data_IF_302119864177
#
_entry.id   IF_302119864177
#
_cell.length_a   1.000
_cell.length_b   1.000
_cell.length_c   1.000
_cell.angle_alpha   90.00
_cell.angle_beta   90.00
_cell.angle_gamma   90.00
#
_symmetry.space_group_name_H-M   'P 1'
#
loop_
_entity.id
_entity.type
_entity.pdbx_description
1 polymer ?
#
# COMPACT_ATOMS: atom_id res chain seq x y z
N UNK A 1 7.33 -34.04 3.55
CA UNK A 1 6.64 -32.78 2.94
C UNK A 1 7.50 -32.01 3.55
N UNK A 2 7.80 -30.82 2.61
CA UNK A 2 8.73 -29.80 3.16
C UNK A 2 7.90 -28.80 3.34
N UNK A 3 8.17 -28.00 4.59
CA UNK A 3 7.57 -27.10 5.22
C UNK A 3 8.07 -25.95 5.15
N UNK A 4 7.68 -24.91 3.95
CA UNK A 4 8.52 -23.44 4.29
C UNK A 4 7.08 -22.15 4.73
N UNK A 5 8.11 -21.40 5.77
CA UNK A 5 7.35 -20.52 6.63
C UNK A 5 7.82 -19.37 6.00
N UNK A 6 7.47 -18.29 6.24
CA UNK A 6 7.91 -16.84 5.82
C UNK A 6 7.75 -16.43 6.99
N UNK A 7 9.02 -15.34 7.15
CA UNK A 7 9.03 -14.83 8.48
C UNK A 7 9.43 -13.29 8.16
N UNK A 8 8.57 -12.45 8.45
CA UNK A 8 8.56 -10.77 8.56
C UNK A 8 9.34 -10.21 9.39
N UNK A 9 10.46 -9.53 9.52
CA UNK A 9 11.30 -9.11 10.43
C UNK A 9 12.58 -10.04 10.79
N UNK A 10 12.21 -11.04 10.04
CA UNK A 10 13.05 -11.86 10.47
C UNK A 10 14.51 -11.94 10.37
N UNK A 11 15.00 -10.66 9.70
CA UNK A 11 16.92 -9.90 9.65
C UNK A 11 17.22 -9.50 11.38
N UNK A 12 16.28 -9.50 12.00
CA UNK A 12 17.02 -8.75 13.53
C UNK A 12 16.56 -9.59 14.60
N UNK A 13 16.76 -9.63 15.19
CA UNK A 13 15.96 -9.73 17.41
C UNK A 13 15.30 -10.91 17.29
N UNK A 14 13.73 -10.96 17.88
CA UNK A 14 12.88 -12.09 18.38
C UNK A 14 12.72 -12.36 16.76
N UNK A 15 12.43 -12.70 15.57
CA UNK A 15 12.01 -12.50 14.56
C UNK A 15 13.46 -13.91 14.05
N UNK A 16 14.72 -13.15 14.18
CA UNK A 16 15.35 -14.05 13.39
C UNK A 16 16.01 -14.71 14.77
N UNK A 17 15.46 -15.04 16.04
CA UNK A 17 15.58 -16.07 16.65
C UNK A 17 14.31 -17.29 16.53
N UNK A 18 13.41 -17.13 16.10
CA UNK A 18 12.15 -17.73 15.28
C UNK A 18 12.97 -18.39 14.37
N UNK A 19 13.46 -17.72 13.35
CA UNK A 19 13.99 -18.10 12.36
C UNK A 19 14.88 -19.60 12.27
N UNK A 20 16.27 -19.24 13.07
CA UNK A 20 16.84 -20.23 13.33
C UNK A 20 16.31 -21.40 13.94
N UNK A 21 15.27 -21.17 14.88
CA UNK A 21 14.73 -22.28 15.70
C UNK A 21 13.57 -23.19 14.34
N UNK A 22 12.83 -22.55 13.27
CA UNK A 22 12.25 -23.39 12.09
C UNK A 22 13.33 -24.08 11.37
N UNK A 23 14.69 -23.72 11.34
CA UNK A 23 15.66 -24.22 10.51
C UNK A 23 16.33 -25.19 10.85
N UNK A 24 16.49 -25.23 12.36
CA UNK A 24 16.50 -26.31 12.93
C UNK A 24 15.45 -27.50 13.35
N UNK A 25 14.13 -26.78 13.77
CA UNK A 25 13.14 -28.19 13.24
C UNK A 25 13.42 -28.39 12.02
N UNK A 26 13.58 -28.25 11.19
CA UNK A 26 14.00 -29.02 9.19
C UNK A 26 12.60 -28.27 8.69
N UNK A 27 12.60 -27.07 9.13
CA UNK A 27 11.54 -25.67 7.54
C UNK A 27 12.41 -24.76 6.98
N UNK A 28 11.76 -25.23 6.20
CA UNK A 28 12.57 -24.14 5.24
C UNK A 28 12.11 -22.66 5.18
N UNK A 29 12.87 -21.71 5.58
CA UNK A 29 12.48 -20.52 5.75
C UNK A 29 12.89 -19.06 5.06
N UNK A 30 11.57 -18.48 4.57
CA UNK A 30 11.86 -17.35 3.90
C UNK A 30 11.74 -16.09 4.88
N UNK A 31 13.42 -15.44 5.05
CA UNK A 31 13.00 -14.47 5.83
C UNK A 31 13.11 -13.20 5.26
N UNK A 32 11.67 -12.27 5.20
CA UNK A 32 11.15 -11.25 4.45
C UNK A 32 11.37 -10.04 5.61
N UNK A 33 12.68 -9.42 5.28
CA UNK A 33 12.94 -8.01 6.04
C UNK A 33 12.94 -6.77 4.76
N UNK A 34 13.17 -5.59 5.39
CA UNK A 34 14.23 -4.32 4.81
C UNK A 34 15.32 -4.84 4.62
N UNK A 35 16.33 -5.38 5.21
CA UNK A 35 17.68 -5.66 5.55
C UNK A 35 18.05 -6.39 6.40
N UNK A 36 19.15 -7.48 6.21
CA UNK A 36 19.45 -8.39 7.18
C UNK A 36 20.83 -7.76 8.27
N UNK A 37 20.35 -7.92 9.26
CA UNK A 37 21.88 -7.28 10.07
C UNK A 37 22.55 -9.05 9.99
N UNK A 38 24.14 -8.44 10.42
CA UNK A 38 25.10 -9.86 9.98
C UNK A 38 25.18 -11.31 10.35
N UNK A 39 24.23 -10.85 12.10
CA UNK A 39 24.16 -12.04 12.57
C UNK A 39 22.81 -13.06 11.32
N UNK A 40 21.59 -12.61 10.87
CA UNK A 40 21.10 -12.87 10.25
C UNK A 40 21.27 -13.36 8.80
N UNK A 41 22.12 -12.27 8.05
CA UNK A 41 22.84 -12.72 7.52
C UNK A 41 23.66 -13.92 7.58
N UNK A 42 24.38 -14.19 8.06
CA UNK A 42 25.31 -15.21 8.62
C UNK A 42 24.38 -16.61 8.68
N UNK A 43 22.77 -16.44 8.81
CA UNK A 43 22.45 -17.79 9.23
C UNK A 43 21.44 -17.97 7.83
N UNK A 44 21.40 -17.11 7.01
CA UNK A 44 20.96 -17.36 5.44
C UNK A 44 21.92 -18.01 4.83
N UNK A 45 22.83 -17.61 5.22
CA UNK A 45 23.98 -18.03 4.36
C UNK A 45 24.63 -19.63 4.74
N UNK A 46 24.28 -19.70 5.66
CA UNK A 46 24.21 -21.26 6.65
C UNK A 46 23.27 -22.70 6.19
N UNK A 47 22.52 -21.60 5.33
CA UNK A 47 20.99 -22.67 4.79
C UNK A 47 20.98 -22.29 3.21
N UNK A 48 21.58 -22.58 2.25
CA UNK A 48 21.40 -22.23 1.18
C UNK A 48 20.86 -22.83 0.35
N UNK A 49 19.70 -21.60 -0.43
CA UNK A 49 18.54 -22.67 -1.19
C UNK A 49 19.27 -22.12 -2.85
N UNK A 50 18.81 -23.65 -3.58
CA UNK A 50 18.03 -24.81 -2.81
C UNK A 50 19.15 -25.18 -2.27
N UNK A 51 18.62 -26.09 -1.54
CA UNK A 51 19.24 -27.22 -0.62
C UNK A 51 19.91 -28.02 -1.38
N UNK A 52 20.92 -28.45 -0.66
CA UNK A 52 21.90 -29.35 -1.42
C UNK A 52 21.64 -30.71 -1.38
N UNK A 53 20.80 -31.23 -0.36
CA UNK A 53 20.39 -32.39 -0.51
C UNK A 53 18.86 -32.30 -0.43
N UNK A 54 17.92 -33.35 -0.91
CA UNK A 54 16.63 -33.72 -0.43
C UNK A 54 16.35 -33.46 1.06
N UNK A 55 15.21 -32.76 1.34
CA UNK A 55 15.01 -32.78 2.79
C UNK A 55 15.71 -32.11 3.54
N UNK A 56 16.66 -31.25 3.24
CA UNK A 56 17.20 -30.38 4.41
C UNK A 56 16.94 -28.79 4.14
N UNK A 57 16.70 -28.66 4.87
CA UNK A 57 16.40 -27.02 5.27
C UNK A 57 16.83 -25.90 4.52
N UNK A 58 16.36 -25.10 4.05
CA UNK A 58 17.07 -23.91 3.58
C UNK A 58 16.49 -22.59 3.44
N UNK A 59 16.95 -21.02 3.48
CA UNK A 59 17.00 -20.19 3.70
C UNK A 59 17.16 -19.44 2.50
N UNK A 60 15.72 -18.20 2.53
CA UNK A 60 15.83 -17.55 1.36
C UNK A 60 15.62 -15.89 1.94
N UNK A 61 16.53 -14.91 1.53
CA UNK A 61 16.01 -13.56 2.17
C UNK A 61 15.49 -12.75 0.86
N UNK A 62 14.60 -12.62 1.38
CA UNK A 62 13.42 -11.52 0.28
C UNK A 62 13.48 -9.84 0.83
N UNK A 63 13.92 -8.87 0.07
CA UNK A 63 13.64 -7.83 0.42
C UNK A 63 12.52 -7.13 0.66
N UNK A 64 11.78 -6.78 1.32
CA UNK A 64 10.52 -6.23 1.98
C UNK A 64 9.75 -4.97 0.91
N UNK A 65 10.87 -3.91 0.32
CA UNK A 65 10.83 -3.13 -0.03
C UNK A 65 9.71 -2.68 -0.95
N UNK A 66 9.55 -3.48 -2.13
CA UNK A 66 8.21 -3.25 -2.75
C UNK A 66 7.05 -4.02 -2.70
N UNK A 67 6.92 -4.92 -1.87
CA UNK A 67 5.21 -5.37 -0.81
C UNK A 67 5.08 -4.27 -0.05
N UNK A 68 6.28 -3.41 1.18
CA UNK A 68 5.59 -3.15 1.61
C UNK A 68 5.18 -1.10 0.59
N UNK A 69 5.82 -1.54 -0.18
CA UNK A 69 5.50 -0.22 -0.99
C UNK A 69 3.82 -0.31 -1.09
N UNK A 70 3.52 -1.44 -1.93
CA UNK A 70 2.42 -1.93 -2.26
C UNK A 70 1.11 -1.45 -1.43
N UNK A 71 1.41 -2.18 -0.20
CA UNK A 71 0.34 -2.03 1.15
C UNK A 71 0.58 -0.37 1.50
N UNK A 72 1.54 0.36 1.48
CA UNK A 72 1.49 1.74 1.97
C UNK A 72 0.45 2.54 0.35
N UNK A 73 0.66 2.04 -0.11
CA UNK A 73 0.31 2.39 -1.55
C UNK A 73 -1.43 2.08 -1.26
N UNK A 74 -1.61 1.18 -1.22
CA UNK A 74 -3.37 0.36 -0.90
C UNK A 74 -3.44 0.99 0.22
N UNK A 75 -3.18 0.81 1.74
CA UNK A 75 -3.32 2.17 2.87
C UNK A 75 -3.82 3.51 2.03
N UNK A 76 -3.04 4.16 1.46
CA UNK A 76 -3.07 5.69 1.30
C UNK A 76 -4.33 5.97 0.23
N UNK A 77 -4.72 5.10 -0.47
CA UNK A 77 -6.08 5.03 -1.14
C UNK A 77 -6.89 4.48 -0.35
N UNK A 78 -7.05 3.39 0.22
CA UNK A 78 -8.37 3.36 1.10
C UNK A 78 -8.23 4.89 2.15
N UNK A 79 -7.07 5.38 2.72
CA UNK A 79 -7.40 6.19 3.56
C UNK A 79 -8.34 7.52 3.15
N UNK A 80 -7.56 8.18 1.88
CA UNK A 80 -8.36 8.86 0.84
C UNK A 80 -9.84 8.89 0.75
N UNK A 81 -10.14 7.39 0.12
CA UNK A 81 -11.55 7.06 -0.05
C UNK A 81 -12.61 7.66 1.71
N UNK A 82 -11.89 6.71 2.74
CA UNK A 82 -12.87 7.36 4.08
C UNK A 82 -13.24 8.70 4.20
N UNK A 83 -12.44 9.57 3.66
CA UNK A 83 -12.91 11.16 3.43
C UNK A 83 -13.30 11.55 2.81
N UNK A 84 -13.60 10.81 1.72
CA UNK A 84 -14.85 10.87 0.90
C UNK A 84 -16.07 12.42 0.86
N UNK A 85 -16.57 11.58 2.60
CA UNK A 85 -17.84 12.77 2.52
C UNK A 85 -17.32 14.14 3.49
N UNK A 86 -15.77 14.66 3.36
CA UNK A 86 -15.39 16.10 3.84
C UNK A 86 -15.83 17.28 3.09
N UNK A 87 -16.12 17.11 1.62
CA UNK A 87 -16.84 17.94 0.63
C UNK A 87 -17.86 18.65 1.02
N UNK A 88 -18.99 17.04 1.53
CA UNK A 88 -20.18 17.56 2.11
C UNK A 88 -20.28 17.73 3.13
N UNK A 89 -19.17 17.79 4.27
CA UNK A 89 -19.38 17.56 5.77
C UNK A 89 -18.57 19.16 5.80
N UNK A 90 -17.59 19.33 5.48
CA UNK A 90 -16.49 20.52 6.12
C UNK A 90 -16.38 21.63 4.53
N UNK A 91 -17.04 21.12 3.08
CA UNK A 91 -16.28 21.69 1.93
C UNK A 91 -15.06 21.38 1.59
N UNK A 92 -14.30 20.74 2.46
CA UNK A 92 -12.82 19.90 1.95
C UNK A 92 -13.13 18.74 1.26
N UNK A 93 -12.02 19.38 -0.30
CA UNK A 93 -12.25 17.72 -1.06
C UNK A 93 -10.56 17.68 -0.74
N UNK A 94 -11.07 16.29 -1.26
CA UNK A 94 -9.58 15.54 -1.31
C UNK A 94 -9.98 14.08 -2.72
N UNK A 95 -8.68 13.96 -2.63
CA UNK A 95 -8.57 13.10 -3.46
C UNK A 95 -6.96 11.98 -3.23
N UNK A 96 -6.74 11.33 -4.79
CA UNK A 96 -4.96 11.07 -4.49
C UNK A 96 -5.14 10.64 -5.99
N UNK A 97 -3.77 10.51 -6.58
CA UNK A 97 -3.01 10.35 -8.12
C UNK A 97 -2.06 9.35 -8.02
N UNK A 98 -1.98 8.06 -7.76
CA UNK A 98 -0.82 7.52 -7.84
C UNK A 98 -0.09 7.61 -9.45
N UNK A 99 0.97 8.75 -9.39
CA UNK A 99 2.27 9.14 -10.28
C UNK A 99 3.14 8.05 -10.56
N UNK A 100 4.38 7.72 -11.36
CA UNK A 100 5.27 7.59 -11.64
C UNK A 100 6.09 8.39 -12.35
N UNK A 101 6.87 8.86 -11.79
CA UNK A 101 8.03 9.93 -12.10
C UNK A 101 8.92 9.22 -12.66
N UNK A 102 9.40 9.65 -13.96
CA UNK A 102 10.50 8.58 -14.54
C UNK A 102 12.22 8.74 -13.82
N UNK A 103 12.09 10.21 -13.17
CA UNK A 103 13.64 10.31 -12.14
C UNK A 103 13.85 9.74 -10.94
N UNK A 104 12.69 9.55 -9.84
CA UNK A 104 12.82 8.69 -9.08
C UNK A 104 12.80 7.12 -9.06
N UNK A 105 12.24 6.57 -10.17
CA UNK A 105 11.70 5.69 -11.07
C UNK A 105 12.48 4.78 -11.20
N UNK A 106 13.76 5.67 -11.67
CA UNK A 106 14.58 4.92 -12.97
C UNK A 106 15.36 3.51 -12.37
N UNK A 107 15.34 3.03 -11.48
CA UNK A 107 15.98 1.58 -10.90
C UNK A 107 14.58 0.52 -11.45
N UNK A 108 13.37 0.82 -11.26
CA UNK A 108 12.14 -0.21 -11.71
C UNK A 108 11.71 0.08 -12.72
N UNK A 109 11.84 1.52 -13.56
CA UNK A 109 11.55 1.63 -15.14
C UNK A 109 12.49 1.14 -16.17
N UNK A 110 11.95 0.54 -16.94
CA UNK A 110 12.61 -0.14 -18.16
C UNK A 110 13.33 1.52 -18.75
N UNK A 111 14.76 1.41 -19.28
CA UNK A 111 14.97 2.50 -20.35
C UNK A 111 14.12 3.20 -21.17
N UNK A 112 13.16 2.26 -21.71
CA UNK A 112 12.14 2.67 -23.02
C UNK A 112 10.68 2.84 -21.88
N UNK A 113 10.38 2.63 -20.76
CA UNK A 113 9.33 2.56 -20.48
C UNK A 113 8.36 4.05 -20.04
N UNK A 114 7.48 4.36 -20.90
CA UNK A 114 6.64 5.74 -21.00
C UNK A 114 6.18 5.83 -19.02
N UNK A 115 6.61 7.14 -19.19
CA UNK A 115 5.90 7.30 -17.48
C UNK A 115 6.19 9.40 -17.78
N UNK A 116 5.35 9.52 -16.65
CA UNK A 116 5.10 11.27 -16.43
C UNK A 116 6.11 11.88 -16.47
N UNK A 117 6.54 13.03 -16.94
CA UNK A 117 7.37 14.22 -16.34
C UNK A 117 6.77 14.85 -15.17
N UNK A 118 7.54 15.24 -14.33
CA UNK A 118 7.24 15.78 -13.13
C UNK A 118 6.56 16.76 -13.17
N UNK A 119 6.75 17.94 -14.82
CA UNK A 119 5.55 18.69 -15.22
C UNK A 119 4.42 17.96 -15.81
N UNK A 120 4.10 16.60 -15.98
CA UNK A 120 2.70 16.43 -15.72
C UNK A 120 2.15 16.22 -14.56
N UNK A 121 2.92 15.40 -13.87
CA UNK A 121 2.85 14.96 -12.22
C UNK A 121 1.76 16.28 -11.86
N UNK A 122 2.53 17.64 -12.02
CA UNK A 122 2.49 18.55 -11.18
C UNK A 122 1.00 19.25 -12.08
N UNK A 123 1.10 18.86 -13.01
CA UNK A 123 -0.45 19.58 -13.88
C UNK A 123 -1.47 18.76 -13.65
N UNK A 124 -1.03 17.19 -13.40
CA UNK A 124 -2.38 16.04 -12.59
C UNK A 124 -2.44 16.86 -11.47
N UNK A 125 -1.79 16.91 -10.75
CA UNK A 125 -1.79 17.38 -9.30
C UNK A 125 -2.59 18.65 -8.85
N UNK A 126 -2.18 19.46 -10.20
CA UNK A 126 -3.21 20.77 -9.98
C UNK A 126 -4.45 20.76 -10.47
N UNK A 127 -4.98 19.82 -11.34
CA UNK A 127 -5.93 19.73 -12.58
C UNK A 127 -7.31 19.60 -11.02
N UNK A 128 -6.58 18.56 -10.13
CA UNK A 128 -8.33 17.42 -9.63
C UNK A 128 -8.78 18.34 -8.91
N UNK A 129 -8.00 18.94 -7.64
CA UNK A 129 -8.97 19.82 -6.74
C UNK A 129 -9.39 20.82 -7.79
N UNK A 130 -9.45 21.41 -8.73
CA UNK A 130 -9.97 22.77 -9.37
C UNK A 130 -11.26 22.17 -10.26
N UNK A 131 -11.08 21.02 -10.71
CA UNK A 131 -12.40 20.46 -11.67
C UNK A 131 -13.59 19.71 -10.67
N UNK A 132 -14.88 20.26 -10.95
CA UNK A 132 -15.83 20.27 -9.81
C UNK A 132 -16.58 18.33 -9.53
N UNK A 133 -15.72 17.77 -10.70
CA UNK A 133 -16.38 16.11 -10.80
C UNK A 133 -15.02 15.62 -9.96
N UNK A 134 -13.87 16.10 -8.75
CA UNK A 134 -13.35 15.29 -8.03
C UNK A 134 -13.48 15.79 -6.74
N UNK A 135 -12.83 14.97 -5.68
CA UNK A 135 -12.59 15.69 -4.43
C UNK A 135 -13.61 14.71 -3.69
N UNK A 136 -14.17 13.91 -3.84
CA UNK A 136 -15.09 13.17 -2.69
C UNK A 136 -14.55 11.79 -2.70
N UNK A 137 -13.33 11.84 -2.34
CA UNK A 137 -12.59 10.86 -2.04
C UNK A 137 -11.87 9.79 -3.12
N UNK A 138 -11.66 10.43 -4.55
CA UNK A 138 -11.89 9.81 -5.58
C UNK A 138 -10.61 9.09 -5.80
N UNK A 139 -10.16 7.94 -6.72
CA UNK A 139 -8.57 7.53 -6.94
C UNK A 139 -8.42 7.88 -8.27
N UNK A 140 -7.80 8.91 -8.77
CA UNK A 140 -7.60 9.71 -10.11
C UNK A 140 -6.60 8.88 -10.90
N UNK A 141 -6.77 7.72 -11.20
CA UNK A 141 -6.03 7.30 -12.19
C UNK A 141 -5.60 8.09 -13.29
N UNK A 142 -4.13 8.10 -13.46
CA UNK A 142 -3.90 8.48 -14.54
C UNK A 142 -2.66 7.78 -15.43
N UNK A 143 -2.96 8.02 -16.98
CA UNK A 143 -2.37 7.33 -17.81
C UNK A 143 -1.65 7.72 -18.65
N UNK A 144 -0.40 7.90 -19.47
CA UNK A 144 -0.28 7.93 -20.39
C UNK A 144 0.18 7.03 -21.32
N UNK A 145 -1.03 8.00 -23.11
CA UNK A 145 -1.17 7.06 -23.86
C UNK A 145 -0.11 6.59 -25.22
N UNK A 146 0.83 7.36 -24.50
CA UNK A 146 1.65 7.70 -26.11
C UNK A 146 2.84 8.77 -25.54
N UNK A 147 3.89 8.77 -26.15
CA UNK A 147 5.02 9.80 -26.05
C UNK A 147 4.69 10.78 -26.34
N UNK A 148 4.60 11.95 -25.52
CA UNK A 148 4.65 13.42 -25.09
C UNK A 148 2.99 13.56 -25.35
N UNK A 149 1.95 12.55 -24.80
CA UNK A 149 0.47 13.05 -25.02
C UNK A 149 0.24 13.66 -23.79
N UNK A 150 -0.88 14.09 -23.38
CA UNK A 150 -1.59 14.69 -22.32
C UNK A 150 -2.17 13.00 -21.63
N UNK A 151 -2.39 13.65 -20.26
CA UNK A 151 -2.46 12.22 -19.99
C UNK A 151 -3.70 11.90 -19.75
N UNK A 152 -4.35 10.78 -19.64
CA UNK A 152 -5.64 10.42 -19.29
C UNK A 152 -6.04 10.23 -18.16
N UNK A 153 -6.95 10.68 -17.56
CA UNK A 153 -7.80 10.49 -16.52
C UNK A 153 -9.12 9.90 -15.75
N UNK A 154 -9.45 8.38 -15.23
CA UNK A 154 -10.62 8.21 -14.73
C UNK A 154 -10.40 8.04 -13.26
N UNK A 155 -11.60 7.92 -12.68
CA UNK A 155 -12.00 7.84 -11.48
C UNK A 155 -12.47 6.00 -11.15
N UNK A 156 -12.23 5.75 -9.98
CA UNK A 156 -12.48 4.09 -9.62
C UNK A 156 -13.31 4.78 -8.34
N UNK A 157 -14.77 4.82 -8.82
CA UNK A 157 -15.91 4.09 -7.69
C UNK A 157 -15.74 3.45 -6.53
N UNK A 158 -16.11 3.99 -5.17
CA UNK A 158 -15.63 3.25 -3.90
C UNK A 158 -16.65 2.18 -3.85
N UNK A 159 -17.37 2.31 -4.59
CA UNK A 159 -18.69 0.78 -4.49
C UNK A 159 -18.39 -0.36 -5.40
N UNK A 160 -17.29 -0.54 -5.74
CA UNK A 160 -16.77 -0.88 -6.89
C UNK A 160 -15.90 -2.08 -5.99
N UNK A 161 -15.49 -2.12 -4.90
CA UNK A 161 -14.04 -2.64 -3.93
C UNK A 161 -14.89 -3.14 -2.81
N UNK A 162 -15.84 -3.22 -2.48
CA UNK A 162 -16.76 -3.72 -1.45
C UNK A 162 -17.35 -5.43 -1.77
N UNK A 163 -17.15 -6.18 -0.98
CA UNK A 163 -17.31 -7.23 -1.06
C UNK A 163 -19.29 -7.28 -1.42
N UNK A 164 -19.56 -8.11 -2.74
CA UNK A 164 -21.01 -7.89 -3.43
C UNK A 164 -22.10 -9.00 -2.44
N UNK A 165 -21.28 -9.13 -0.94
CA UNK A 165 -22.15 -10.11 -0.27
C UNK A 165 -21.81 -9.87 0.92
N UNK A 166 -22.48 -10.20 1.74
CA UNK A 166 -22.32 -10.05 3.55
C UNK A 166 -23.55 -9.00 4.16
N UNK A 167 -23.53 -8.71 6.06
CA UNK A 167 -24.46 -8.13 6.24
C UNK A 167 -24.34 -7.04 5.93
N UNK A 168 -25.36 -6.70 4.96
CA UNK A 168 -25.17 -4.92 5.17
C UNK A 168 -25.64 -4.22 6.12
N UNK A 169 -26.48 -4.97 7.29
CA UNK A 169 -27.18 -3.85 8.95
C UNK A 169 -25.76 -3.53 9.06
N UNK A 170 -24.59 -4.08 9.28
CA UNK A 170 -23.63 -3.45 9.95
C UNK A 170 -22.47 -2.73 9.37
N UNK A 171 -22.75 -2.69 7.78
CA UNK A 171 -21.75 -1.92 7.15
C UNK A 171 -23.04 -0.29 7.27
N UNK A 172 -24.39 -0.36 7.36
CA UNK A 172 -25.43 0.49 7.68
C UNK A 172 -25.08 1.24 8.74
N UNK A 173 -24.95 0.34 9.77
CA UNK A 173 -24.98 0.53 11.34
C UNK A 173 -23.14 1.71 11.57
N UNK A 174 -22.39 1.32 10.49
CA UNK A 174 -21.06 1.73 10.58
C UNK A 174 -21.21 3.16 9.79
N UNK A 175 -21.63 3.16 9.06
CA UNK A 175 -21.87 4.47 8.20
C UNK A 175 -23.10 5.33 8.82
N UNK A 176 -23.83 5.29 9.42
CA UNK A 176 -25.09 5.87 9.82
C UNK A 176 -24.10 6.82 11.17
N UNK A 177 -23.12 5.96 11.87
CA UNK A 177 -21.87 6.27 13.35
C UNK A 177 -20.95 7.34 12.76
N UNK A 178 -20.81 7.39 11.53
CA UNK A 178 -19.44 8.13 11.11
C UNK A 178 -20.40 9.41 10.39
N UNK A 179 -21.78 9.45 10.08
CA UNK A 179 -22.58 10.69 9.78
C UNK A 179 -22.69 11.18 11.10
N UNK A 180 -22.82 10.63 11.97
CA UNK A 180 -23.10 11.26 13.25
C UNK A 180 -22.19 11.84 13.65
N UNK A 181 -20.69 11.07 13.65
CA UNK A 181 -19.75 11.67 13.79
C UNK A 181 -19.58 13.03 13.34
N UNK A 182 -19.50 13.17 12.12
CA UNK A 182 -19.42 14.13 10.82
C UNK A 182 -20.36 15.25 11.42
N UNK A 183 -21.52 14.86 11.53
CA UNK A 183 -22.35 16.03 11.91
C UNK A 183 -22.01 16.84 13.30
N UNK A 184 -21.31 16.33 14.30
CA UNK A 184 -21.01 16.89 15.47
C UNK A 184 -20.06 17.76 14.92
N UNK A 185 -19.00 17.22 14.12
CA UNK A 185 -17.99 17.75 13.58
C UNK A 185 -18.12 19.02 13.08
N UNK A 186 -19.49 19.60 12.10
CA UNK A 186 -19.97 20.33 11.89
C UNK A 186 -20.57 21.07 12.65
N UNK A 187 -21.24 20.72 13.84
CA UNK A 187 -21.66 22.00 14.98
C UNK A 187 -20.44 22.68 16.17
N UNK A 188 -19.25 21.58 16.03
CA UNK A 188 -18.70 21.98 16.93
C UNK A 188 -17.06 22.49 16.69
N UNK A 189 -16.67 21.77 15.33
CA UNK A 189 -15.37 21.78 15.02
C UNK A 189 -14.46 21.08 15.52
N UNK A 190 -13.52 20.84 15.24
CA UNK A 190 -12.21 19.50 15.69
C UNK A 190 -11.94 19.63 17.07
N UNK A 191 -12.36 20.78 18.02
CA UNK A 191 -12.29 20.78 19.28
C UNK A 191 -13.71 20.66 20.48
N UNK A 192 -14.95 20.00 19.12
CA UNK A 192 -15.50 19.30 20.32
C UNK A 192 -16.25 18.26 20.29
N UNK A 193 -15.73 16.72 20.87
CA UNK A 193 -15.96 17.58 22.81
C UNK A 193 -14.85 16.21 23.63
N UNK A 194 -14.01 17.18 23.91
CA UNK A 194 -13.05 16.47 25.14
C UNK A 194 -13.74 16.65 26.36
N UNK A 195 -14.50 16.20 26.81
CA UNK A 195 -15.66 16.49 28.05
C UNK A 195 -16.65 15.25 28.22
#
# INVERSE_FOLDING_TARGET
MAKFTIVTGGGSSICHALTKLLLAAGCSVMTADLRLRPEAGDTVNAYPHPPAEPCRPSAVFHRMMMPLYYASKAAVVNFVKCLGSLRRTLGIRNSCTPLFDHDHCRRMLRKEGVALTPGQCAAVIMRVPRKPQYGDGNIVETRLDGFDVQPSVREVPLEALYPTGGPLQQIENAMAAEDKMKQELQLHGIRGSAS
#
